data_IF_615115784961
#
_entry.id   IF_615115784961
#
_cell.length_a   1.000
_cell.length_b   1.000
_cell.length_c   1.000
_cell.angle_alpha   90.00
_cell.angle_beta   90.00
_cell.angle_gamma   90.00
#
_symmetry.space_group_name_H-M   'P 1'
#
loop_
_entity.id
_entity.type
_entity.pdbx_description
1 polymer ?
#
# COMPACT_ATOMS: atom_id res chain seq x y z
N UNK A 1 -25.90 -14.30 -3.73
CA UNK A 1 -24.48 -13.57 -3.20
C UNK A 1 -23.38 -13.76 -4.43
N UNK A 2 -22.76 -12.70 -5.29
CA UNK A 2 -22.32 -12.58 -6.57
C UNK A 2 -21.05 -13.89 -6.31
N UNK A 3 -20.49 -14.63 -7.74
CA UNK A 3 -19.43 -15.68 -7.85
C UNK A 3 -18.26 -15.22 -6.95
N UNK A 4 -17.68 -14.20 -7.05
CA UNK A 4 -17.16 -13.53 -6.72
C UNK A 4 -16.75 -12.62 -5.14
N UNK A 5 -18.27 -13.09 -4.44
CA UNK A 5 -18.12 -12.22 -3.09
C UNK A 5 -17.06 -13.33 -1.95
N UNK A 6 -16.29 -12.69 -1.53
CA UNK A 6 -15.52 -13.22 -0.43
C UNK A 6 -16.16 -12.65 0.86
N UNK A 7 -16.51 -14.04 1.93
CA UNK A 7 -16.67 -13.18 3.16
C UNK A 7 -15.28 -13.34 3.87
N UNK A 8 -14.88 -12.36 4.37
CA UNK A 8 -13.62 -11.80 5.03
C UNK A 8 -14.03 -12.29 6.55
N UNK A 9 -13.65 -13.57 7.36
CA UNK A 9 -14.18 -13.78 8.84
C UNK A 9 -13.09 -12.81 9.42
N UNK A 10 -13.90 -12.32 10.11
CA UNK A 10 -13.03 -11.88 11.44
C UNK A 10 -13.18 -12.57 12.57
N UNK A 11 -12.31 -13.61 12.59
CA UNK A 11 -11.54 -14.81 13.85
C UNK A 11 -11.99 -13.80 15.19
N UNK A 12 -12.80 -14.41 16.24
CA UNK A 12 -12.68 -13.48 17.51
C UNK A 12 -13.42 -12.53 17.89
N UNK A 13 -14.33 -12.04 17.21
CA UNK A 13 -15.61 -11.36 17.26
C UNK A 13 -14.81 -9.80 17.21
N UNK A 14 -13.60 -9.30 17.06
CA UNK A 14 -13.23 -7.76 16.87
C UNK A 14 -13.88 -7.04 16.04
N UNK A 15 -14.26 -5.86 16.46
CA UNK A 15 -15.10 -4.94 15.72
C UNK A 15 -14.69 -3.51 15.49
N UNK A 16 -14.39 -3.68 14.36
CA UNK A 16 -13.40 -2.84 13.45
C UNK A 16 -14.33 -1.74 12.89
N UNK A 17 -14.92 -1.46 13.76
CA UNK A 17 -16.32 -0.37 13.01
C UNK A 17 -15.64 1.12 13.76
N UNK A 18 -14.88 1.28 14.16
CA UNK A 18 -14.23 2.62 15.39
C UNK A 18 -13.09 2.76 15.21
N UNK A 19 -12.25 3.61 14.96
CA UNK A 19 -10.50 4.38 15.02
C UNK A 19 -10.26 3.61 16.05
N UNK A 20 -9.37 2.61 14.82
CA UNK A 20 -8.20 2.21 15.48
C UNK A 20 -6.54 2.82 16.30
N UNK A 21 -6.44 2.89 17.42
CA UNK A 21 -5.00 3.36 17.55
C UNK A 21 -3.82 3.05 16.64
N UNK A 22 -2.71 3.47 16.50
CA UNK A 22 -1.76 2.92 15.75
C UNK A 22 -1.21 1.56 16.11
N UNK A 23 -0.56 0.71 15.89
CA UNK A 23 0.00 -0.21 16.67
C UNK A 23 -0.64 -1.00 17.99
N UNK A 24 -1.90 -0.40 18.32
CA UNK A 24 -3.14 -1.33 19.17
C UNK A 24 -3.03 -2.47 18.94
N UNK A 25 -3.51 -3.19 19.87
CA UNK A 25 -3.48 -4.90 18.89
C UNK A 25 -4.82 -5.03 18.20
N UNK A 26 -5.88 -4.06 18.41
CA UNK A 26 -6.99 -4.20 17.25
C UNK A 26 -6.41 -4.17 15.94
N UNK A 27 -5.29 -2.67 15.99
CA UNK A 27 -5.13 -2.66 14.95
C UNK A 27 -3.91 -3.61 14.11
N UNK A 28 -3.15 -3.83 14.63
CA UNK A 28 -2.41 -5.12 14.87
C UNK A 28 -2.76 -6.27 13.88
N UNK A 29 -4.46 -6.97 14.58
CA UNK A 29 -4.91 -7.82 13.93
C UNK A 29 -5.69 -7.73 13.05
N UNK A 30 -6.26 -5.92 12.58
CA UNK A 30 -6.87 -5.72 11.46
C UNK A 30 -5.55 -5.82 10.14
N UNK A 31 -4.24 -5.69 10.09
CA UNK A 31 -3.86 -5.06 9.48
C UNK A 31 -3.24 -6.41 9.28
N UNK A 32 -2.84 -7.70 10.25
CA UNK A 32 -2.64 -8.62 9.47
C UNK A 32 -3.44 -9.80 9.11
N UNK A 33 -4.67 -9.19 8.93
CA UNK A 33 -5.94 -9.48 8.40
C UNK A 33 -6.10 -9.15 6.73
N UNK A 34 -5.65 -8.05 6.83
CA UNK A 34 -5.77 -6.99 5.13
C UNK A 34 -4.20 -8.14 4.41
N UNK A 35 -3.58 -8.75 5.21
CA UNK A 35 -2.42 -9.45 4.31
C UNK A 35 -3.30 -10.51 4.02
N UNK A 36 -3.65 -11.32 5.14
CA UNK A 36 -4.06 -12.91 4.55
C UNK A 36 -4.87 -13.04 3.58
N UNK A 37 -6.09 -11.67 3.30
CA UNK A 37 -6.96 -11.26 2.37
C UNK A 37 -6.40 -11.42 1.05
N UNK A 38 -5.19 -10.80 0.89
CA UNK A 38 -4.34 -10.25 -0.25
C UNK A 38 -3.78 -11.51 -0.65
N UNK A 39 -3.23 -12.46 0.24
CA UNK A 39 -2.41 -13.62 -0.03
C UNK A 39 -3.81 -14.36 -0.82
N UNK A 40 -5.12 -14.50 -0.45
CA UNK A 40 -6.27 -15.32 -0.39
C UNK A 40 -6.20 -14.96 -2.23
N UNK A 41 -6.58 -13.76 -2.54
CA UNK A 41 -6.25 -13.00 -3.86
C UNK A 41 -5.68 -13.71 -4.28
N UNK A 42 -4.55 -13.49 -4.23
CA UNK A 42 -3.12 -14.56 -5.23
C UNK A 42 -3.65 -15.91 -5.30
N UNK A 43 -3.90 -16.58 -4.43
CA UNK A 43 -3.47 -18.25 -4.21
C UNK A 43 -5.06 -18.26 -5.28
N UNK A 44 -6.15 -17.62 -5.50
CA UNK A 44 -7.52 -17.61 -6.22
C UNK A 44 -7.02 -17.08 -7.75
N UNK A 45 -5.51 -16.79 -8.37
CA UNK A 45 -5.08 -16.59 -9.42
C UNK A 45 -5.45 -14.87 -9.62
N UNK A 46 -6.00 -14.02 -8.93
CA UNK A 46 -6.08 -13.03 -9.20
C UNK A 46 -4.55 -11.85 -8.74
N UNK A 47 -4.66 -11.28 -9.79
CA UNK A 47 -3.73 -9.57 -9.52
C UNK A 47 -4.67 -9.21 -8.81
N UNK A 48 -3.70 -7.98 -7.95
CA UNK A 48 -4.55 -7.01 -7.12
C UNK A 48 -3.87 -5.45 -7.34
N UNK A 49 -4.91 -4.56 -6.63
CA UNK A 49 -4.32 -3.09 -6.72
C UNK A 49 -5.01 -2.86 -5.29
N UNK A 50 -4.32 -2.89 -3.97
CA UNK A 50 -5.16 -2.02 -2.49
C UNK A 50 -4.27 -1.30 -2.31
N UNK A 51 -5.40 0.03 -1.97
CA UNK A 51 -5.27 1.57 -1.35
C UNK A 51 -5.79 1.08 -0.05
N UNK A 52 -4.86 2.14 1.08
CA UNK A 52 -5.54 2.08 2.17
C UNK A 52 -7.10 3.46 1.77
N UNK A 53 -7.97 3.61 2.49
CA UNK A 53 -8.80 4.61 2.52
C UNK A 53 -8.62 6.01 2.67
N UNK A 54 -7.49 6.67 3.03
CA UNK A 54 -6.67 7.80 3.54
C UNK A 54 -5.94 7.92 2.07
N UNK A 55 -6.37 7.69 0.84
CA UNK A 55 -5.75 7.93 -0.16
C UNK A 55 -6.35 8.84 -1.64
N UNK A 56 -6.12 10.03 -2.01
CA UNK A 56 -6.63 10.19 -3.07
C UNK A 56 -6.54 10.28 -4.13
N UNK A 57 -7.06 9.91 -5.08
CA UNK A 57 -6.77 9.12 -6.44
C UNK A 57 -6.75 10.61 -7.27
N UNK A 58 -6.02 11.33 -8.36
CA UNK A 58 -5.62 11.79 -8.76
C UNK A 58 -6.07 11.51 -10.81
N UNK A 59 -5.07 10.36 -10.90
CA UNK A 59 -4.34 9.90 -12.42
C UNK A 59 -4.57 8.57 -11.64
N UNK A 60 -4.22 7.50 -13.14
CA UNK A 60 -4.07 6.13 -12.50
C UNK A 60 -2.57 5.77 -12.41
N UNK A 61 -2.47 5.20 -10.95
CA UNK A 61 -1.06 4.98 -10.43
C UNK A 61 -0.79 3.80 -11.45
N UNK A 62 -1.05 2.82 -11.99
CA UNK A 62 -0.51 1.60 -12.76
C UNK A 62 -0.50 2.15 -13.97
N UNK A 63 -0.27 3.12 -14.47
CA UNK A 63 0.84 3.57 -15.50
C UNK A 63 2.60 3.69 -14.79
N UNK A 64 2.20 3.87 -13.40
CA UNK A 64 3.99 3.56 -12.81
C UNK A 64 4.19 2.23 -12.15
N UNK A 65 3.70 0.77 -12.75
CA UNK A 65 3.79 0.18 -12.12
C UNK A 65 4.65 -0.94 -13.62
N UNK A 66 5.84 -1.63 -13.80
CA UNK A 66 6.64 -2.27 -14.70
C UNK A 66 5.47 -3.57 -14.74
N UNK A 67 5.71 -4.04 -15.99
CA UNK A 67 5.09 -5.42 -16.59
C UNK A 67 6.15 -6.38 -15.93
N UNK A 68 6.98 -6.16 -15.48
CA UNK A 68 8.26 -6.80 -14.89
C UNK A 68 8.53 -7.19 -13.94
N UNK A 69 7.38 -5.85 -12.67
CA UNK A 69 7.41 -5.86 -11.16
C UNK A 69 6.58 -6.86 -10.47
N UNK A 70 6.91 -7.99 -10.10
CA UNK A 70 6.09 -8.72 -9.16
C UNK A 70 4.66 -7.64 -8.63
N UNK A 71 5.66 -7.35 -7.30
CA UNK A 71 5.10 -6.31 -6.43
C UNK A 71 5.68 -4.75 -6.91
N UNK A 72 4.83 -3.95 -6.66
CA UNK A 72 5.08 -2.66 -6.59
C UNK A 72 4.12 -1.78 -5.32
N UNK A 73 5.25 -0.78 -5.43
CA UNK A 73 4.59 -0.37 -3.73
C UNK A 73 4.92 1.07 -3.50
N UNK A 74 4.44 2.19 -2.69
CA UNK A 74 4.67 3.35 -2.22
C UNK A 74 5.79 2.75 -0.99
N UNK A 75 6.53 4.27 -0.69
CA UNK A 75 7.23 4.02 0.10
C UNK A 75 7.33 5.34 0.95
N UNK A 76 7.54 6.07 2.44
CA UNK A 76 7.48 6.88 3.08
C UNK A 76 8.33 7.77 2.57
N UNK A 77 9.48 7.26 2.50
CA UNK A 77 10.56 8.35 1.84
C UNK A 77 11.60 7.17 0.52
N UNK A 78 11.24 8.02 -0.59
CA UNK A 78 11.72 7.65 -2.10
C UNK A 78 13.60 8.49 -1.86
N UNK A 79 14.40 7.59 -2.13
CA UNK A 79 15.83 7.97 -2.13
C UNK A 79 16.27 7.12 -3.19
N UNK A 80 17.89 8.13 -3.85
CA UNK A 80 18.63 7.27 -4.91
C UNK A 80 17.47 7.36 -6.46
N UNK A 81 17.82 6.48 -7.26
CA UNK A 81 17.73 6.44 -8.79
C UNK A 81 17.54 5.08 -9.07
N UNK A 82 17.40 4.05 -8.10
CA UNK A 82 16.90 2.62 -8.52
C UNK A 82 15.62 2.62 -7.68
N UNK A 83 14.59 1.81 -8.43
CA UNK A 83 13.42 1.80 -7.99
C UNK A 83 13.05 0.20 -7.32
N UNK A 84 14.16 -0.58 -7.58
CA UNK A 84 14.31 -2.00 -7.05
C UNK A 84 15.15 -1.79 -5.98
N UNK A 85 15.41 -0.83 -5.69
CA UNK A 85 16.41 -0.83 -4.11
C UNK A 85 15.17 -1.14 -3.20
N UNK A 86 15.89 -2.03 -2.57
CA UNK A 86 15.00 -2.58 -1.46
C UNK A 86 15.00 -1.78 0.10
N UNK A 87 16.33 -1.05 0.02
CA UNK A 87 16.13 -0.34 1.41
C UNK A 87 15.32 0.31 1.43
N UNK A 88 14.09 1.39 0.53
CA UNK A 88 13.14 2.07 0.76
C UNK A 88 12.53 1.69 2.01
N UNK A 89 11.71 2.58 3.01
CA UNK A 89 10.84 2.28 3.43
C UNK A 89 9.40 1.99 2.85
N UNK A 90 9.11 0.84 3.62
CA UNK A 90 7.48 0.45 2.56
C UNK A 90 6.80 0.91 3.41
N UNK A 91 5.76 1.47 2.16
CA UNK A 91 4.44 1.77 2.94
C UNK A 91 3.46 1.06 2.22
N UNK A 92 2.52 0.33 3.05
CA UNK A 92 1.42 -0.61 2.73
C UNK A 92 -0.12 0.65 2.00
N UNK A 93 0.08 1.46 1.75
CA UNK A 93 -1.19 2.27 1.51
C UNK A 93 -1.26 1.97 -0.32
N UNK A 94 -0.09 1.93 -0.65
CA UNK A 94 -0.28 1.58 -1.84
C UNK A 94 0.14 0.05 -2.36
N UNK A 95 -0.38 -0.82 -3.12
CA UNK A 95 0.42 -2.05 -3.12
C UNK A 95 -0.40 -2.59 -4.22
N UNK A 96 0.47 -2.94 -5.60
CA UNK A 96 0.17 -3.94 -6.71
C UNK A 96 1.04 -5.49 -6.61
N UNK A 97 0.50 -6.35 -6.66
CA UNK A 97 0.89 -7.42 -6.60
C UNK A 97 0.43 -8.31 -7.93
N UNK A 98 1.30 -8.93 -8.81
CA UNK A 98 0.73 -10.13 -9.87
C UNK A 98 0.43 -11.22 -9.25
N UNK A 99 -0.27 -11.92 -9.43
CA UNK A 99 -0.91 -13.44 -9.22
C UNK A 99 -0.12 -14.34 -10.20
N UNK A 100 1.05 -14.46 -9.35
CA UNK A 100 2.40 -15.90 -10.10
C UNK A 100 2.19 -16.46 -9.07
N UNK A 101 3.14 -17.83 -9.37
CA UNK A 101 3.05 -18.72 -8.17
C UNK A 101 4.90 -18.08 -7.30
N UNK A 102 5.20 -17.72 -7.91
CA UNK A 102 6.70 -16.75 -6.57
C UNK A 102 5.96 -16.04 -5.85
N UNK A 103 4.97 -15.28 -6.22
CA UNK A 103 4.54 -14.06 -5.27
C UNK A 103 3.53 -15.04 -4.34
N UNK A 104 2.90 -15.59 -4.69
CA UNK A 104 1.84 -16.53 -3.62
C UNK A 104 2.83 -17.13 -2.95
N UNK A 105 3.63 -17.86 -3.24
CA UNK A 105 4.86 -18.21 -2.35
C UNK A 105 5.08 -17.30 -1.04
N UNK A 106 6.20 -15.92 -1.80
CA UNK A 106 6.19 -15.01 -1.00
C UNK A 106 5.26 -14.14 -0.30
N UNK A 107 4.11 -14.14 -0.47
CA UNK A 107 2.63 -13.41 0.51
C UNK A 107 2.54 -14.70 1.65
N UNK A 108 2.62 -15.85 1.01
CA UNK A 108 2.43 -16.90 2.20
C UNK A 108 3.46 -17.00 3.18
N UNK A 109 4.70 -16.79 2.78
CA UNK A 109 6.07 -16.80 3.75
C UNK A 109 5.76 -15.92 4.64
N UNK A 110 5.37 -14.82 3.89
CA UNK A 110 5.38 -13.31 4.73
C UNK A 110 4.12 -13.55 6.22
N UNK A 111 2.95 -14.24 5.37
CA UNK A 111 2.18 -14.45 6.95
C UNK A 111 2.43 -15.25 7.52
N UNK A 112 2.57 -16.46 7.32
CA UNK A 112 3.07 -17.91 7.64
C UNK A 112 4.12 -17.89 8.86
N UNK A 113 5.24 -17.65 8.07
CA UNK A 113 6.58 -17.53 8.66
C UNK A 113 7.28 -16.10 9.52
N UNK A 114 6.99 -15.32 8.36
CA UNK A 114 7.29 -14.05 9.37
C UNK A 114 6.55 -13.30 10.34
N UNK A 115 5.16 -13.70 10.22
CA UNK A 115 4.41 -13.11 11.31
C UNK A 115 4.73 -13.53 12.98
N UNK A 116 5.01 -15.26 12.74
CA UNK A 116 5.68 -15.54 14.45
C UNK A 116 7.01 -14.77 14.90
N UNK A 117 7.94 -14.58 13.83
CA UNK A 117 8.78 -14.18 14.16
C UNK A 117 8.96 -12.41 14.77
N UNK A 118 7.93 -11.80 14.61
CA UNK A 118 8.11 -10.64 15.07
C UNK A 118 6.42 -10.15 15.79
N UNK A 119 6.24 -10.84 17.06
CA UNK A 119 5.46 -10.17 18.27
C UNK A 119 5.18 -9.18 17.81
N UNK A 120 3.76 -8.64 18.11
CA UNK A 120 3.33 -7.40 18.35
C UNK A 120 3.66 -6.36 17.26
N UNK A 121 4.40 -6.79 15.95
CA UNK A 121 4.85 -5.80 15.12
C UNK A 121 3.70 -6.02 13.89
N UNK A 122 3.33 -4.56 12.99
CA UNK A 122 2.10 -5.06 11.73
C UNK A 122 3.43 -5.41 11.03
N UNK A 123 2.50 -5.90 10.01
CA UNK A 123 3.14 -6.12 8.78
C UNK A 123 3.72 -5.45 7.74
N UNK A 124 3.85 -4.26 7.60
CA UNK A 124 4.66 -3.47 6.88
C UNK A 124 5.93 -3.42 7.29
N UNK A 125 6.14 -3.12 9.07
CA UNK A 125 7.64 -3.19 10.11
C UNK A 125 7.70 -4.62 9.43
N UNK A 126 7.54 -5.46 9.65
CA UNK A 126 7.43 -7.35 8.73
C UNK A 126 8.40 -7.46 7.72
N UNK A 127 7.59 -6.70 7.01
CA UNK A 127 7.97 -6.42 5.24
C UNK A 127 9.19 -5.87 5.01
N UNK A 128 9.26 -4.96 5.80
CA UNK A 128 10.77 -4.50 5.43
C UNK A 128 11.63 -4.84 6.07
N UNK A 129 11.62 -5.61 7.54
CA UNK A 129 12.77 -6.56 8.14
C UNK A 129 13.12 -7.88 6.98
N UNK A 130 11.96 -7.87 6.46
CA UNK A 130 12.39 -9.63 5.17
C UNK A 130 12.44 -9.54 4.43
N UNK A 131 12.35 -8.19 3.48
CA UNK A 131 11.53 -7.95 2.48
C UNK A 131 13.06 -8.31 1.19
N UNK A 132 14.18 -8.42 1.87
CA UNK A 132 15.51 -8.71 1.04
C UNK A 132 15.36 -10.45 0.75
N UNK A 133 15.80 -10.64 1.74
CA UNK A 133 15.42 -12.05 2.26
C UNK A 133 14.03 -13.25 1.19
N UNK A 134 13.30 -12.43 0.96
CA UNK A 134 11.98 -12.77 0.68
C UNK A 134 12.34 -12.53 -0.64
N UNK A 135 12.63 -11.47 -1.20
CA UNK A 135 12.64 -11.51 -2.62
C UNK A 135 13.76 -12.05 -3.33
N UNK A 136 14.87 -12.61 -2.27
CA UNK A 136 15.65 -13.17 -3.16
C UNK A 136 15.45 -15.02 -3.58
N UNK A 137 14.69 -15.38 -2.08
CA UNK A 137 14.67 -16.63 -1.65
C UNK A 137 13.68 -17.64 -3.29
N UNK A 138 12.64 -16.35 -3.40
CA UNK A 138 11.11 -16.48 -4.13
C UNK A 138 11.56 -15.91 -5.68
N UNK A 139 12.78 -15.44 -6.15
CA UNK A 139 12.86 -14.26 -7.44
C UNK A 139 11.76 -13.58 -7.63
N UNK A 140 11.17 -12.62 -6.77
CA UNK A 140 10.22 -11.69 -6.57
C UNK A 140 11.03 -10.02 -7.08
N UNK A 141 10.23 -9.43 -7.97
CA UNK A 141 10.74 -8.27 -8.54
C UNK A 141 9.95 -7.77 -7.80
N UNK A 142 10.67 -6.79 -6.61
CA UNK A 142 9.43 -5.68 -5.75
C UNK A 142 10.09 -4.51 -5.93
N UNK A 143 9.48 -3.32 -6.26
CA UNK A 143 9.63 -2.05 -6.46
C UNK A 143 9.25 -1.42 -5.66
N UNK A 144 9.62 0.04 -5.36
CA UNK A 144 9.22 1.09 -4.65
C UNK A 144 8.91 2.23 -5.85
N UNK A 145 7.45 2.65 -5.71
CA UNK A 145 7.18 3.59 -6.81
C UNK A 145 7.43 5.05 -6.13
N UNK A 146 8.31 6.00 -7.18
CA UNK A 146 8.47 7.38 -6.70
C UNK A 146 7.33 8.46 -5.83
N UNK A 147 7.69 9.21 -4.93
CA UNK A 147 6.68 10.08 -3.97
C UNK A 147 6.56 10.96 -4.95
N UNK A 148 7.02 10.95 -6.04
CA UNK A 148 6.73 11.90 -7.10
C UNK A 148 5.33 11.76 -7.89
N UNK A 149 5.11 10.49 -7.76
CA UNK A 149 3.71 9.94 -8.37
C UNK A 149 3.34 9.38 -7.36
N UNK A 150 3.28 8.20 -6.51
CA UNK A 150 2.45 7.98 -5.15
C UNK A 150 3.08 8.79 -3.68
N UNK A 151 2.56 10.06 -3.53
CA UNK A 151 3.09 10.91 -2.81
C UNK A 151 2.18 10.96 -1.53
N UNK A 152 2.89 11.72 -0.52
CA UNK A 152 1.92 11.88 0.97
C UNK A 152 2.66 12.76 1.77
N UNK A 153 2.46 12.82 2.98
CA UNK A 153 2.54 13.59 4.02
C UNK A 153 4.07 13.40 4.29
N UNK A 154 4.53 11.76 4.54
CA UNK A 154 6.06 11.53 5.09
C UNK A 154 6.89 12.20 3.97
N UNK A 155 6.62 12.34 2.74
CA UNK A 155 7.48 13.30 1.52
C UNK A 155 6.62 13.59 0.67
N UNK A 156 6.62 15.21 0.58
CA UNK A 156 5.43 15.76 -0.37
C UNK A 156 5.87 16.01 -1.78
N UNK A 157 5.13 15.46 -2.76
CA UNK A 157 5.24 16.45 -3.82
C UNK A 157 4.48 17.73 -3.60
N UNK A 158 4.90 18.84 -4.63
CA UNK A 158 3.78 19.75 -5.05
C UNK A 158 3.60 19.52 -6.71
N UNK A 159 3.98 18.59 -7.37
CA UNK A 159 3.78 18.35 -8.53
C UNK A 159 2.72 18.14 -9.12
N UNK A 160 1.21 18.56 -9.47
CA UNK A 160 0.49 17.62 -9.58
C UNK A 160 -0.44 17.35 -11.46
N UNK A 161 1.32 17.99 -11.93
CA UNK A 161 1.63 17.27 -13.42
C UNK A 161 1.77 15.63 -13.23
N UNK A 162 2.70 15.49 -12.50
CA UNK A 162 3.04 14.02 -12.06
C UNK A 162 2.05 13.24 -11.22
N UNK A 163 1.83 13.59 -9.72
CA UNK A 163 0.82 12.88 -8.81
C UNK A 163 -0.16 12.57 -9.41
N UNK A 164 0.13 11.06 -9.17
CA UNK A 164 -0.81 9.70 -9.44
C UNK A 164 -1.90 9.67 -7.80
N UNK A 165 -1.80 9.82 -6.67
CA UNK A 165 -2.28 9.42 -5.48
C UNK A 165 -1.11 10.07 -4.30
N UNK A 166 -1.87 10.69 -3.76
CA UNK A 166 -1.88 11.03 -2.08
C UNK A 166 -2.11 10.40 -1.07
N UNK A 167 -1.51 9.93 -0.18
CA UNK A 167 -1.77 9.55 1.08
C UNK A 167 -1.54 10.14 2.31
N UNK A 168 -2.25 9.99 2.93
CA UNK A 168 -2.87 10.74 4.57
C UNK A 168 -1.26 9.72 5.72
N UNK A 169 -0.60 9.25 5.04
CA UNK A 169 0.67 8.83 6.15
C UNK A 169 1.22 10.04 6.59
N UNK A 170 2.17 9.49 7.72
CA UNK A 170 2.27 10.89 8.79
C UNK A 170 1.80 11.88 9.51
N UNK A 171 0.36 11.58 9.04
CA UNK A 171 -0.76 12.34 10.01
C UNK A 171 -1.67 11.84 11.21
N UNK A 172 -1.00 11.67 12.46
CA UNK A 172 -1.81 11.13 12.93
C UNK A 172 -3.02 11.37 13.22
N UNK A 173 -4.15 10.45 14.10
CA UNK A 173 -5.69 11.10 13.71
C UNK A 173 -6.32 11.37 12.76
N UNK A 174 -7.45 10.53 12.98
CA UNK A 174 -8.50 10.47 11.63
C UNK A 174 -9.03 12.29 11.35
N UNK A 175 -9.20 12.99 12.02
CA UNK A 175 -9.98 13.84 11.79
C UNK A 175 -8.99 15.12 11.26
N UNK A 176 -7.57 15.00 11.79
CA UNK A 176 -6.77 15.55 10.82
C UNK A 176 -6.31 14.89 9.28
N UNK A 177 -6.71 14.03 9.49
CA UNK A 177 -6.26 13.17 8.15
C UNK A 177 -7.22 13.84 7.11
N UNK A 178 -8.42 14.15 7.26
CA UNK A 178 -9.43 14.59 6.76
C UNK A 178 -9.69 15.75 6.55
N UNK A 179 -8.82 16.53 7.57
CA UNK A 179 -8.61 18.11 6.88
C UNK A 179 -7.80 18.29 6.33
N UNK A 180 -6.56 17.70 6.46
CA UNK A 180 -5.85 17.62 5.31
C UNK A 180 -5.69 17.02 4.03
N UNK A 181 -6.40 15.88 3.88
CA UNK A 181 -6.57 15.03 2.26
C UNK A 181 -7.38 16.33 2.01
N UNK A 182 -8.48 16.62 2.26
CA UNK A 182 -9.42 17.74 1.74
C UNK A 182 -9.09 19.33 1.19
N UNK A 183 -7.90 19.62 2.01
CA UNK A 183 -6.79 20.53 1.43
C UNK A 183 -6.33 20.30 0.43
N UNK A 184 -5.54 19.11 -0.09
CA UNK A 184 -4.88 18.78 -0.67
C UNK A 184 -5.94 18.74 -2.32
N UNK A 185 -7.01 17.98 -2.11
CA UNK A 185 -8.07 17.82 -2.97
C UNK A 185 -8.25 19.51 -3.56
N UNK A 186 -8.45 20.47 -2.56
CA UNK A 186 -9.13 21.37 -3.11
C UNK A 186 -8.31 21.91 -3.68
N UNK A 187 -6.60 21.82 -3.50
CA UNK A 187 -6.05 22.70 -3.83
C UNK A 187 -5.39 22.06 -5.22
N UNK A 188 -5.60 20.71 -5.88
CA UNK A 188 -5.98 19.12 -6.65
C UNK A 188 -6.87 20.43 -7.97
N UNK A 189 -8.21 20.72 -7.19
CA UNK A 189 -9.13 20.87 -8.15
C UNK A 189 -9.18 22.69 -8.75
N UNK A 190 -8.39 23.46 -7.87
CA UNK A 190 -7.83 24.57 -8.23
C UNK A 190 -6.83 24.31 -9.76
N UNK A 191 -6.15 23.48 -9.31
CA UNK A 191 -4.89 23.39 -10.10
C UNK A 191 -5.72 22.46 -11.94
N UNK A 192 -6.75 21.84 -11.32
CA UNK A 192 -7.13 21.48 -12.89
C UNK A 192 -8.13 22.79 -13.41
N UNK A 193 -8.76 23.19 -13.12
CA UNK A 193 -9.56 24.42 -13.62
C UNK A 193 -8.51 25.35 -13.82
N UNK A 194 -7.32 25.66 -13.52
CA UNK A 194 -6.31 26.44 -14.58
C UNK A 194 -5.60 26.13 -15.21
N UNK A 195 -5.85 24.76 -15.94
CA UNK A 195 -5.00 23.71 -16.48
C UNK A 195 -5.84 22.97 -17.68
N UNK A 196 -6.74 23.07 -18.10
CA UNK A 196 -7.46 22.68 -18.98
C UNK A 196 -7.56 21.51 -19.80
N UNK A 197 -6.38 21.53 -20.50
CA UNK A 197 -5.69 20.73 -21.01
C UNK A 197 -4.89 19.03 -20.89
N UNK A 198 -4.77 19.40 -19.17
CA UNK A 198 -4.35 17.86 -18.67
C UNK A 198 -5.74 17.31 -18.84
N UNK A 199 -5.79 16.54 -20.04
CA UNK A 199 -6.24 15.27 -19.94
C UNK A 199 -4.87 13.93 -19.38
N UNK A 200 -5.39 13.39 -19.23
CA UNK A 200 -4.73 12.16 -18.29
C UNK A 200 -4.17 11.16 -19.37
#
# INVERSE_FOLDING_TARGET
MHPLCYHLAVDGGADFSSEQEFNAKDYLDMMWLRHRFQARVLELGFSFVFTDVDIVWFRNPLLRVPVAADIAMSCDQYYGDNPYDLNKNANGGFVFARSRPRTVAFYRDWHEQARADYPGKNEQFVFDAIKHRLAERHGVAVQFVDTAYLSGFCQRSSDFRKVCTFHGNCVPGLQRKIAHLRQVLDEWKQFRANHTALTD
#
